data_IF_344478926933
#
_entry.id   IF_344478926933
#
_cell.length_a   1.000
_cell.length_b   1.000
_cell.length_c   1.000
_cell.angle_alpha   90.00
_cell.angle_beta   90.00
_cell.angle_gamma   90.00
#
_symmetry.space_group_name_H-M   'P 1'
#
loop_
_entity.id
_entity.type
_entity.pdbx_description
1 polymer ?
#
# COMPACT_ATOMS: atom_id res chain seq x y z
N UNK A 1 22.80 50.29 -1.41
CA UNK A 1 23.01 48.64 -2.43
C UNK A 1 23.41 47.70 -1.57
N UNK A 2 23.59 47.72 -0.43
CA UNK A 2 23.94 46.53 0.33
C UNK A 2 22.41 46.06 0.90
N UNK A 3 21.78 47.02 1.85
CA UNK A 3 20.53 46.70 2.15
C UNK A 3 19.53 45.85 0.61
N UNK A 4 19.53 46.12 -0.36
CA UNK A 4 18.67 45.99 -1.38
C UNK A 4 19.46 44.31 -1.51
N UNK A 5 20.52 43.94 -1.82
CA UNK A 5 21.27 42.59 -1.77
C UNK A 5 21.02 41.83 -0.93
N UNK A 6 20.93 42.03 0.34
CA UNK A 6 20.35 41.40 1.84
C UNK A 6 18.88 41.22 1.80
N UNK A 7 18.29 42.03 1.26
CA UNK A 7 16.48 41.83 0.88
C UNK A 7 16.48 40.86 -0.08
N UNK A 8 16.63 41.07 -1.54
CA UNK A 8 17.02 40.07 -2.58
C UNK A 8 17.23 38.57 -2.10
N UNK A 9 18.61 38.71 -1.20
CA UNK A 9 19.15 37.20 -0.60
C UNK A 9 18.02 36.39 0.47
N UNK A 10 17.48 37.25 0.95
CA UNK A 10 16.27 37.01 2.22
C UNK A 10 15.04 36.16 1.29
N UNK A 11 14.62 37.22 0.31
CA UNK A 11 13.56 36.75 -0.46
C UNK A 11 13.73 35.64 -1.19
N UNK A 12 15.01 34.89 -1.81
CA UNK A 12 15.09 33.98 -2.48
C UNK A 12 15.09 33.12 -1.51
N UNK A 13 15.74 32.90 -0.28
CA UNK A 13 15.90 31.81 0.54
C UNK A 13 14.48 31.27 1.35
N UNK A 14 13.56 32.72 1.30
CA UNK A 14 12.33 31.85 1.64
C UNK A 14 10.89 31.24 0.19
N UNK A 15 11.42 31.22 -1.05
CA UNK A 15 11.22 31.29 -2.03
C UNK A 15 11.28 29.46 -2.25
N UNK A 16 12.45 29.15 -1.70
CA UNK A 16 13.45 27.64 -1.80
C UNK A 16 12.26 26.76 -0.49
N UNK A 17 11.99 27.03 0.06
CA UNK A 17 11.27 26.48 1.22
C UNK A 17 10.05 25.46 0.72
N UNK A 18 10.16 24.56 -0.28
CA UNK A 18 9.23 23.17 -0.35
C UNK A 18 8.33 22.91 0.79
N UNK A 19 7.10 23.00 1.04
CA UNK A 19 6.48 22.10 1.67
C UNK A 19 7.10 20.59 1.86
N UNK A 20 7.36 20.72 2.98
CA UNK A 20 8.18 19.30 3.05
C UNK A 20 7.19 17.91 3.51
N UNK A 21 6.08 17.22 2.35
CA UNK A 21 5.36 16.55 2.72
C UNK A 21 5.92 14.90 3.46
N UNK A 22 5.39 15.43 5.18
CA UNK A 22 5.47 13.66 5.88
C UNK A 22 5.30 12.85 5.27
N UNK A 23 5.63 11.68 5.50
CA UNK A 23 5.13 10.34 5.10
C UNK A 23 5.34 9.34 5.99
N UNK A 24 4.04 8.36 5.83
CA UNK A 24 4.14 7.44 7.36
C UNK A 24 4.29 6.44 6.12
N UNK A 25 5.00 5.23 6.70
CA UNK A 25 5.57 4.23 5.85
C UNK A 25 4.49 2.85 6.86
N UNK A 26 4.15 2.09 6.29
CA UNK A 26 3.19 0.54 6.91
C UNK A 26 4.40 -0.40 6.26
N UNK A 27 4.77 -1.34 6.71
CA UNK A 27 5.83 -2.02 6.81
C UNK A 27 5.58 -3.53 6.92
N UNK A 28 5.51 -3.97 8.53
CA UNK A 28 4.97 -4.79 9.36
C UNK A 28 3.70 -4.73 10.16
N UNK A 29 2.73 -4.17 9.82
CA UNK A 29 1.59 -4.03 10.60
C UNK A 29 0.78 -5.42 10.66
N UNK A 30 0.40 -6.16 11.77
CA UNK A 30 -0.65 -7.25 11.62
C UNK A 30 -1.99 -6.70 12.11
N UNK A 31 -2.24 -5.32 12.44
CA UNK A 31 -3.73 -4.94 12.94
C UNK A 31 -3.43 -4.70 14.52
N UNK A 32 -4.79 -5.01 15.01
CA UNK A 32 -5.02 -5.13 16.56
C UNK A 32 -6.25 -4.54 17.14
N UNK A 33 -6.70 -3.83 18.02
CA UNK A 33 -8.05 -2.79 18.45
C UNK A 33 -8.61 -2.63 17.20
N UNK A 34 -9.70 -2.61 16.45
CA UNK A 34 -10.09 -1.64 15.57
C UNK A 34 -9.99 -0.25 15.82
N UNK A 35 -10.92 0.01 17.21
CA UNK A 35 -10.80 1.75 18.09
C UNK A 35 -9.58 2.52 17.82
N UNK A 36 -8.44 1.59 18.07
CA UNK A 36 -7.21 2.22 18.14
C UNK A 36 -6.63 2.60 16.59
N UNK A 37 -7.08 1.82 15.74
CA UNK A 37 -6.80 1.94 13.91
C UNK A 37 -7.64 3.37 13.51
N UNK A 38 -8.75 3.18 14.07
CA UNK A 38 -9.85 4.31 13.86
C UNK A 38 -8.80 5.38 14.00
N UNK A 39 -8.70 5.64 15.56
CA UNK A 39 -7.93 7.06 16.03
C UNK A 39 -7.21 7.73 15.67
N UNK A 40 -6.17 6.63 15.33
CA UNK A 40 -4.74 6.62 14.76
C UNK A 40 -5.28 7.59 12.87
N UNK A 41 -5.79 7.08 12.32
CA UNK A 41 -6.26 7.37 10.92
C UNK A 41 -7.10 8.35 10.78
N UNK A 42 -7.65 8.68 11.87
CA UNK A 42 -8.21 10.20 12.05
C UNK A 42 -7.17 11.01 12.24
N UNK A 43 -6.24 11.27 13.26
CA UNK A 43 -5.11 12.00 13.12
C UNK A 43 -4.29 12.32 12.23
N UNK A 44 -3.72 10.91 11.56
CA UNK A 44 -2.99 10.67 10.03
C UNK A 44 -4.37 11.26 8.74
N UNK A 45 -5.31 11.35 8.93
CA UNK A 45 -6.05 12.25 8.20
C UNK A 45 -5.82 13.67 8.03
N UNK A 46 -6.10 14.07 9.33
CA UNK A 46 -6.29 15.59 9.74
C UNK A 46 -4.50 15.86 9.59
N UNK A 47 -3.38 15.75 9.70
CA UNK A 47 -2.49 15.87 9.58
C UNK A 47 -1.83 16.01 8.07
N UNK A 48 -2.79 16.04 7.22
CA UNK A 48 -2.43 15.93 5.45
C UNK A 48 -1.63 15.36 5.38
N UNK A 49 -0.30 14.26 6.20
CA UNK A 49 0.69 12.90 5.63
C UNK A 49 -0.19 12.17 5.01
N UNK A 50 1.34 11.85 3.92
CA UNK A 50 1.10 10.31 2.78
C UNK A 50 1.36 9.96 3.23
N UNK A 51 0.47 8.35 2.72
CA UNK A 51 0.99 6.71 3.10
C UNK A 51 1.63 5.64 2.17
N UNK A 52 2.59 5.49 2.65
CA UNK A 52 3.08 4.54 1.51
C UNK A 52 3.01 2.92 2.54
N UNK A 53 2.26 2.22 1.49
CA UNK A 53 2.40 0.78 2.17
C UNK A 53 3.53 -0.15 1.07
N UNK A 54 4.37 -0.64 2.22
CA UNK A 54 5.57 -1.24 2.32
C UNK A 54 6.05 -2.73 2.27
N UNK A 55 4.48 -3.24 2.88
CA UNK A 55 4.69 -4.42 3.17
C UNK A 55 3.41 -4.76 3.87
N UNK A 56 3.33 -5.89 4.74
CA UNK A 56 1.89 -6.10 5.36
C UNK A 56 1.21 -4.66 6.24
N UNK A 57 0.41 -4.85 5.62
CA UNK A 57 -0.67 -4.24 6.95
C UNK A 57 -2.02 -5.20 6.59
N UNK A 58 -1.87 -5.76 7.40
CA UNK A 58 -3.58 -6.90 7.76
C UNK A 58 -4.14 -6.38 9.12
N UNK A 59 -5.45 -6.81 8.87
CA UNK A 59 -6.75 -6.86 9.66
C UNK A 59 -7.33 -5.18 9.85
N UNK A 60 -6.78 -4.85 11.21
CA UNK A 60 -7.57 -3.35 11.22
C UNK A 60 -6.30 -2.22 10.86
N UNK A 61 -5.19 -2.90 10.46
CA UNK A 61 -4.15 -1.95 9.46
C UNK A 61 -5.31 -1.33 8.49
N UNK A 62 -5.97 -1.69 7.88
CA UNK A 62 -6.57 -1.83 6.44
C UNK A 62 -7.42 -0.68 6.53
N UNK A 63 -7.89 -0.48 7.57
CA UNK A 63 -9.13 0.18 7.62
C UNK A 63 -8.00 1.80 7.24
N UNK A 64 -7.24 1.90 6.73
CA UNK A 64 -6.24 3.01 6.20
C UNK A 64 -6.59 3.15 4.76
N UNK A 65 -6.93 2.42 4.45
CA UNK A 65 -7.80 2.56 2.83
C UNK A 65 -9.40 3.56 2.83
N UNK A 66 -10.03 3.38 3.79
CA UNK A 66 -11.24 4.07 4.24
C UNK A 66 -11.18 5.26 4.57
N UNK A 67 -9.74 5.22 5.84
CA UNK A 67 -9.62 6.77 6.24
C UNK A 67 -9.16 7.70 5.76
N UNK A 68 -7.83 7.60 5.25
CA UNK A 68 -6.97 8.71 4.22
C UNK A 68 -7.51 8.49 2.48
N UNK A 69 -7.39 9.61 2.42
CA UNK A 69 -8.08 9.99 0.55
C UNK A 69 -7.12 8.96 -0.16
N UNK A 70 -7.67 8.27 -1.47
CA UNK A 70 -6.47 7.30 -2.47
C UNK A 70 -6.27 7.83 -2.54
N UNK A 71 -5.84 9.43 -3.05
CA UNK A 71 -4.63 9.80 -3.83
C UNK A 71 -3.06 10.17 -2.99
N UNK A 72 -3.89 10.08 -1.55
CA UNK A 72 -2.64 10.02 -0.23
C UNK A 72 -1.97 8.59 -0.44
N UNK A 73 -2.51 7.67 -0.35
CA UNK A 73 -2.15 6.06 -0.38
C UNK A 73 -1.66 6.26 -1.70
N UNK A 74 -0.15 5.46 -1.15
CA UNK A 74 0.76 4.71 -2.36
C UNK A 74 1.10 3.40 -2.14
N UNK A 75 1.33 2.58 -3.04
CA UNK A 75 1.47 0.87 -2.80
C UNK A 75 2.95 0.71 -3.15
N UNK A 76 3.39 0.32 -2.88
CA UNK A 76 5.01 -0.57 -3.46
C UNK A 76 4.69 -2.12 -3.95
N UNK A 77 5.99 -2.72 -4.35
CA UNK A 77 6.05 -3.89 -5.20
C UNK A 77 5.61 -4.75 -4.03
N UNK A 78 6.16 -4.56 -2.69
CA UNK A 78 6.15 -5.31 -1.57
C UNK A 78 4.50 -5.03 -0.62
N UNK A 79 4.18 -4.39 -1.05
CA UNK A 79 2.90 -4.49 -0.50
C UNK A 79 1.40 -5.35 -0.17
N UNK A 80 1.36 -5.91 0.58
CA UNK A 80 0.12 -7.31 0.62
C UNK A 80 -1.14 -6.72 2.17
N UNK A 81 -1.64 -6.43 1.70
CA UNK A 81 -3.43 -6.06 2.71
C UNK A 81 -3.85 -7.39 2.64
N UNK A 82 -3.70 -7.71 4.15
CA UNK A 82 -4.41 -8.90 4.67
C UNK A 82 -6.18 -8.63 5.41
N UNK A 83 -6.95 -9.78 4.84
CA UNK A 83 -8.52 -9.34 5.07
C UNK A 83 -8.97 -10.54 5.98
N UNK A 84 -9.38 -10.30 7.43
CA UNK A 84 -10.23 -11.93 7.54
C UNK A 84 -11.74 -10.93 8.45
N UNK A 85 -12.19 -11.99 8.99
CA UNK A 85 -13.29 -11.71 10.29
C UNK A 85 -12.77 -11.31 11.72
N UNK A 86 -13.14 -10.27 11.88
CA UNK A 86 -13.14 -9.76 13.59
C UNK A 86 -12.94 -10.77 14.19
N UNK A 87 -12.25 -10.48 15.44
CA UNK A 87 -12.30 -11.68 16.46
C UNK A 87 -12.54 -10.57 17.74
N UNK A 88 -12.54 -11.88 18.95
CA UNK A 88 -12.26 -11.23 20.20
C UNK A 88 -11.97 -12.98 20.93
N UNK A 89 -11.39 -12.29 22.29
CA UNK A 89 -10.85 -13.64 23.02
C UNK A 89 -11.92 -13.97 23.89
N UNK A 90 -12.00 -15.50 23.36
CA UNK A 90 -12.94 -16.00 23.95
C UNK A 90 -12.35 -16.27 25.35
N UNK A 91 -13.39 -17.23 26.63
CA UNK A 91 -13.29 -17.74 28.08
C UNK A 91 -11.62 -18.12 27.95
N UNK A 92 -11.33 -19.17 26.99
CA UNK A 92 -10.16 -19.63 27.00
C UNK A 92 -9.20 -19.36 26.24
N UNK A 93 -8.88 -18.15 26.34
CA UNK A 93 -7.90 -17.16 25.23
C UNK A 93 -7.98 -17.23 23.48
N UNK A 94 -9.01 -18.03 23.16
CA UNK A 94 -8.86 -18.61 21.45
C UNK A 94 -9.72 -17.78 20.69
N UNK A 95 -9.31 -16.87 19.56
CA UNK A 95 -9.89 -16.11 18.93
C UNK A 95 -11.68 -16.70 18.42
N UNK A 96 -12.30 -16.09 18.90
CA UNK A 96 -13.38 -16.17 18.52
C UNK A 96 -14.08 -15.26 17.45
N UNK A 97 -14.61 -14.77 16.21
CA UNK A 97 -15.22 -14.32 15.72
C UNK A 97 -16.54 -13.80 16.33
N UNK A 98 -16.19 -12.06 15.74
CA UNK A 98 -17.24 -11.20 16.00
C UNK A 98 -17.80 -10.63 14.97
N UNK A 99 -19.39 -11.52 14.78
CA UNK A 99 -20.15 -10.52 13.02
C UNK A 99 -20.01 -9.41 13.03
N UNK A 100 -20.58 -8.65 14.18
CA UNK A 100 -21.07 -7.27 14.57
C UNK A 100 -19.45 -6.41 14.30
N UNK A 101 -18.62 -6.29 14.35
CA UNK A 101 -17.10 -6.12 14.67
C UNK A 101 -16.55 -6.19 13.06
N UNK A 102 -16.69 -7.54 12.79
CA UNK A 102 -16.49 -8.23 11.49
C UNK A 102 -17.00 -7.44 10.49
N UNK A 103 -18.36 -6.62 10.40
CA UNK A 103 -19.90 -5.67 9.80
C UNK A 103 -19.46 -4.20 9.74
N UNK A 104 -18.62 -3.72 11.19
CA UNK A 104 -18.18 -2.56 11.08
C UNK A 104 -16.92 -2.17 10.29
N UNK A 105 -16.19 -3.28 10.35
CA UNK A 105 -14.57 -3.54 9.32
C UNK A 105 -14.93 -3.32 7.97
N UNK A 106 -15.78 -3.94 7.66
CA UNK A 106 -15.99 -4.37 6.27
C UNK A 106 -16.47 -3.12 5.92
N UNK A 107 -17.49 -2.33 6.59
CA UNK A 107 -18.15 -1.08 6.17
C UNK A 107 -17.63 0.23 5.85
N UNK A 108 -16.16 0.42 6.66
CA UNK A 108 -15.12 1.09 6.25
C UNK A 108 -14.24 1.38 5.23
N UNK A 109 -14.68 -0.17 4.27
CA UNK A 109 -13.21 -0.39 3.11
C UNK A 109 -13.84 0.29 2.15
N UNK A 110 -13.53 0.66 1.20
CA UNK A 110 -13.73 1.73 -0.23
C UNK A 110 -14.30 0.68 -0.92
N UNK A 111 -15.38 0.83 -1.89
CA UNK A 111 -16.48 0.18 -2.59
C UNK A 111 -15.27 -1.19 -3.40
N UNK A 112 -14.88 -0.76 -3.81
CA UNK A 112 -13.62 -1.77 -4.86
C UNK A 112 -12.80 -2.83 -3.94
N UNK A 113 -12.70 -2.52 -2.99
CA UNK A 113 -12.05 -3.52 -2.01
C UNK A 113 -13.34 -4.26 -1.21
N UNK A 114 -14.24 -3.92 -0.65
CA UNK A 114 -15.28 -4.33 -0.55
C UNK A 114 -15.95 -5.54 -1.54
N UNK A 115 -16.12 -5.05 -2.98
CA UNK A 115 -16.46 -6.22 -4.05
C UNK A 115 -15.12 -7.01 -4.43
N UNK A 116 -13.71 -6.65 -4.23
CA UNK A 116 -12.64 -7.92 -3.99
C UNK A 116 -12.94 -8.98 -2.77
N UNK A 117 -13.13 -8.21 -1.68
CA UNK A 117 -13.34 -9.39 -0.86
C UNK A 117 -14.57 -9.93 -0.72
N UNK A 118 -15.97 -9.60 -1.27
CA UNK A 118 -16.88 -10.22 -1.51
C UNK A 118 -17.09 -11.51 -2.67
N UNK A 119 -16.23 -11.15 -3.85
CA UNK A 119 -15.89 -11.98 -4.85
C UNK A 119 -15.04 -13.41 -4.41
N UNK A 120 -14.69 -13.34 -3.01
CA UNK A 120 -13.59 -14.44 -2.55
C UNK A 120 -14.64 -14.76 -1.10
N UNK A 121 -15.48 -14.56 -0.86
CA UNK A 121 -16.72 -15.20 0.04
C UNK A 121 -16.74 -14.08 0.86
N UNK A 122 -15.97 -13.29 1.51
CA UNK A 122 -16.39 -12.05 2.35
C UNK A 122 -15.43 -12.16 3.28
N UNK A 123 -15.69 -11.56 4.25
CA UNK A 123 -14.56 -11.46 5.52
C UNK A 123 -14.72 -12.98 6.30
N UNK A 124 -13.68 -13.79 6.73
CA UNK A 124 -13.85 -15.33 7.04
C UNK A 124 -12.61 -15.50 8.42
N UNK A 125 -12.74 -16.08 9.14
CA UNK A 125 -11.80 -16.29 10.04
C UNK A 125 -10.32 -16.73 8.76
N UNK A 126 -10.80 -16.68 7.59
CA UNK A 126 -9.03 -17.38 6.67
C UNK A 126 -8.90 -15.92 6.46
N UNK A 127 -7.59 -15.46 6.49
CA UNK A 127 -7.07 -14.17 6.04
C UNK A 127 -6.97 -14.74 4.27
N UNK A 128 -7.00 -13.42 3.86
CA UNK A 128 -7.28 -13.46 1.82
C UNK A 128 -6.29 -12.37 1.74
N UNK A 129 -5.77 -12.56 0.90
CA UNK A 129 -4.31 -11.28 0.83
C UNK A 129 -4.49 -10.64 -0.52
N UNK A 130 -4.38 -9.55 -0.53
CA UNK A 130 -4.87 -8.00 -1.73
C UNK A 130 -3.54 -7.86 -1.99
N UNK A 131 -3.00 -8.25 -3.36
CA UNK A 131 -0.95 -7.95 -3.05
C UNK A 131 -0.88 -8.10 -5.14
N UNK A 132 0.16 -6.97 -5.28
CA UNK A 132 1.25 -7.14 -6.69
C UNK A 132 -0.14 -6.66 -7.48
N UNK A 133 -0.42 -6.73 -9.08
CA UNK A 133 -0.68 -6.24 -10.01
C UNK A 133 -2.63 -6.05 -9.83
N UNK A 134 -3.23 -6.98 -8.50
CA UNK A 134 -4.19 -6.57 -8.42
C UNK A 134 -4.63 -5.57 -7.34
N UNK A 135 -3.24 -5.28 -6.47
CA UNK A 135 -3.45 -4.17 -5.56
C UNK A 135 -3.33 -2.70 -6.32
N UNK A 136 -2.22 -2.91 -7.23
CA UNK A 136 -1.70 -1.75 -7.76
C UNK A 136 -2.49 -1.46 -9.10
N UNK A 137 -3.99 -2.31 -9.56
CA UNK A 137 -4.75 -1.78 -10.33
C UNK A 137 -5.95 -0.44 -9.42
N UNK A 138 -5.71 -1.10 -7.94
CA UNK A 138 -6.37 -0.17 -7.05
C UNK A 138 -6.20 0.99 -6.36
N UNK A 139 -4.95 0.69 -5.78
CA UNK A 139 -3.87 2.30 -5.53
C UNK A 139 -2.66 2.31 -6.47
N UNK A 140 -2.18 3.65 -6.56
CA UNK A 140 -0.94 4.20 -7.44
C UNK A 140 0.07 3.53 -7.08
N UNK A 141 1.33 2.91 -7.38
CA UNK A 141 2.77 2.66 -7.40
C UNK A 141 3.24 3.91 -6.74
N UNK A 142 3.97 3.84 -5.78
CA UNK A 142 4.61 4.90 -5.07
C UNK A 142 6.27 5.52 -6.06
N UNK A 143 6.38 6.30 -5.90
CA UNK A 143 6.90 7.52 -7.45
C UNK A 143 8.11 6.34 -7.34
N UNK A 144 8.86 6.37 -6.60
CA UNK A 144 10.58 5.28 -6.21
C UNK A 144 9.95 3.84 -7.02
N UNK A 145 8.87 3.09 -6.41
CA UNK A 145 8.81 1.91 -7.05
C UNK A 145 8.52 2.01 -8.58
N UNK A 146 7.65 3.30 -9.42
CA UNK A 146 7.42 3.57 -10.60
C UNK A 146 8.48 3.89 -11.53
N UNK A 147 9.54 4.46 -10.82
CA UNK A 147 10.93 5.06 -11.70
C UNK A 147 11.20 3.50 -11.67
N UNK A 148 11.33 2.58 -10.62
CA UNK A 148 12.42 1.53 -10.30
C UNK A 148 11.62 0.63 -11.71
N UNK A 149 10.43 0.29 -11.34
CA UNK A 149 9.63 -0.36 -12.78
C UNK A 149 9.84 0.03 -13.85
N UNK A 150 10.09 1.21 -14.46
CA UNK A 150 10.46 1.87 -15.62
C UNK A 150 11.51 1.65 -15.92
N UNK A 151 12.81 1.69 -15.17
CA UNK A 151 13.85 0.91 -15.52
C UNK A 151 13.95 -0.56 -15.34
N UNK A 152 13.21 -0.77 -15.36
CA UNK A 152 13.58 -2.12 -15.31
C UNK A 152 13.54 -2.99 -16.88
N UNK A 153 14.92 -3.62 -17.35
CA UNK A 153 15.10 -4.25 -18.37
C UNK A 153 14.04 -5.17 -18.90
N UNK A 154 12.82 -4.81 -20.50
CA UNK A 154 11.99 -5.87 -20.14
C UNK A 154 12.75 -7.09 -20.35
N UNK A 155 12.54 -8.34 -19.18
CA UNK A 155 12.67 -9.64 -19.53
C UNK A 155 12.99 -9.99 -20.88
N UNK A 156 13.95 -10.00 -21.55
CA UNK A 156 14.07 -10.56 -22.44
C UNK A 156 13.29 -12.26 -22.74
N UNK A 157 12.24 -12.77 -23.38
CA UNK A 157 11.67 -13.53 -23.63
C UNK A 157 12.59 -15.02 -23.73
N UNK A 158 12.71 -16.04 -22.52
CA UNK A 158 13.34 -17.46 -23.18
C UNK A 158 13.31 -17.86 -24.95
N UNK A 159 14.79 -17.72 -25.32
CA UNK A 159 14.66 -18.55 -26.89
C UNK A 159 13.87 -19.52 -26.74
N UNK A 160 13.34 -19.56 -27.81
CA UNK A 160 12.35 -20.95 -28.84
C UNK A 160 12.92 -21.88 -28.52
N UNK A 161 12.32 -23.20 -28.72
CA UNK A 161 13.06 -24.46 -28.73
C UNK A 161 13.90 -24.69 -30.33
N UNK A 162 13.31 -23.79 -31.01
CA UNK A 162 13.91 -23.52 -32.54
C UNK A 162 15.19 -22.46 -32.47
N UNK A 163 15.34 -21.55 -31.83
CA UNK A 163 16.36 -20.41 -31.72
C UNK A 163 17.37 -21.60 -30.75
N UNK A 164 17.19 -22.34 -29.97
CA UNK A 164 18.65 -23.28 -29.51
C UNK A 164 18.88 -24.36 -30.05
N UNK A 165 18.23 -25.10 -31.11
CA UNK A 165 18.41 -25.86 -32.40
C UNK A 165 19.37 -25.11 -33.33
N UNK A 166 18.66 -24.16 -34.17
CA UNK A 166 19.88 -23.40 -34.64
C UNK A 166 21.07 -22.89 -34.09
N UNK A 167 21.12 -22.38 -32.85
CA UNK A 167 22.35 -22.41 -32.36
C UNK A 167 23.44 -23.44 -32.08
N UNK A 168 22.70 -24.45 -31.98
CA UNK A 168 23.62 -25.68 -32.12
C UNK A 168 23.92 -26.64 -33.48
N UNK A 169 23.25 -26.00 -34.08
CA UNK A 169 23.99 -26.44 -35.56
C UNK A 169 25.03 -25.54 -36.33
N UNK A 170 24.83 -24.19 -35.60
CA UNK A 170 26.57 -23.19 -35.93
C UNK A 170 27.46 -23.57 -35.46
N UNK A 171 28.14 -24.14 -34.26
CA UNK A 171 28.89 -24.83 -33.65
C UNK A 171 29.77 -26.09 -34.31
N UNK A 172 28.88 -26.55 -35.30
CA UNK A 172 29.09 -28.46 -35.79
C UNK A 172 30.19 -27.66 -36.85
N UNK A 173 30.38 -26.85 -37.42
CA UNK A 173 31.51 -26.58 -38.77
C UNK A 173 32.92 -25.53 -38.76
#
# INVERSE_FOLDING_TARGET
MKLLTALLAAGLLIAGMGASHAVVRIADDRGGRIGTYVDRYQDLRQSGETVIIDGLCASACTIVLGAIPRDRICVTSHATLGFHAAWDFGTNGRAITNPEATQMLYAMYPSQVRRWISQRGGLTPHMIFLRGKQLQAMYKPCYLDAQASTRQPLRRPLPSAEQLESARGQLAH
#
